data_IF_518734345687
#
_entry.id   IF_518734345687
#
_cell.length_a   1.000
_cell.length_b   1.000
_cell.length_c   1.000
_cell.angle_alpha   90.00
_cell.angle_beta   90.00
_cell.angle_gamma   90.00
#
_symmetry.space_group_name_H-M   'P 1'
#
loop_
_entity.id
_entity.type
_entity.pdbx_description
1 polymer ?
#
# COMPACT_ATOMS: atom_id res chain seq x y z
N UNK A 1 -14.08 -30.53 1.97
CA UNK A 1 -12.76 -29.44 2.48
C UNK A 1 -13.30 -29.00 4.04
N UNK A 2 -12.21 -29.93 4.71
CA UNK A 2 -12.08 -30.34 6.23
C UNK A 2 -11.97 -28.45 6.78
N UNK A 3 -12.65 -27.79 7.30
CA UNK A 3 -12.75 -26.47 7.74
C UNK A 3 -12.24 -26.71 9.13
N UNK A 4 -10.77 -26.88 9.04
CA UNK A 4 -9.35 -26.61 10.41
C UNK A 4 -9.22 -25.50 9.94
N UNK A 5 -9.94 -24.76 11.44
CA UNK A 5 -9.69 -23.38 12.10
C UNK A 5 -8.22 -23.54 12.86
N UNK A 6 -6.95 -22.96 12.24
CA UNK A 6 -5.91 -22.07 12.97
C UNK A 6 -5.83 -21.10 13.73
N UNK A 7 -5.39 -21.31 15.13
CA UNK A 7 -4.72 -20.03 15.63
C UNK A 7 -3.88 -19.22 15.39
N UNK A 8 -4.06 -17.98 15.29
CA UNK A 8 -3.11 -16.89 15.10
C UNK A 8 -2.78 -15.83 15.86
N UNK A 9 -1.39 -16.08 16.42
CA UNK A 9 -1.11 -14.83 17.46
C UNK A 9 -0.52 -13.96 16.78
N UNK A 10 -0.70 -12.84 17.59
CA UNK A 10 -0.37 -11.39 16.98
C UNK A 10 0.07 -10.70 18.47
N UNK A 11 1.22 -10.24 18.03
CA UNK A 11 1.31 -8.80 19.16
C UNK A 11 1.57 -7.79 18.86
N UNK A 12 0.69 -6.70 19.34
CA UNK A 12 0.30 -5.68 19.41
C UNK A 12 0.38 -4.26 20.04
N UNK A 13 0.68 -2.88 20.34
CA UNK A 13 0.57 -2.24 20.98
C UNK A 13 -0.53 -2.35 21.63
N UNK A 14 -0.86 -2.45 23.27
CA UNK A 14 -2.01 -1.90 23.63
C UNK A 14 -2.78 -0.99 23.11
N UNK A 15 -2.08 0.07 23.11
CA UNK A 15 -3.46 1.17 23.02
C UNK A 15 -3.44 1.15 21.59
N UNK A 16 -3.17 0.99 20.61
CA UNK A 16 -3.24 0.38 19.13
C UNK A 16 -4.35 -0.04 19.34
N UNK A 17 -4.66 -1.79 19.68
CA UNK A 17 -5.35 -2.68 19.92
C UNK A 17 -6.58 -2.38 20.71
N UNK A 18 -6.70 -1.25 21.26
CA UNK A 18 -7.92 -0.32 22.30
C UNK A 18 -8.96 0.37 21.12
N UNK A 19 -7.90 0.97 20.34
CA UNK A 19 -7.91 2.53 19.33
C UNK A 19 -8.86 1.45 18.30
N UNK A 20 -8.03 0.19 17.97
CA UNK A 20 -8.81 -0.45 16.70
C UNK A 20 -10.10 -1.29 16.93
N UNK A 21 -9.79 -2.13 18.36
CA UNK A 21 -11.26 -2.19 18.74
C UNK A 21 -12.68 -1.69 18.82
N UNK A 22 -12.13 -0.64 19.16
CA UNK A 22 -13.13 0.76 19.09
C UNK A 22 -13.92 0.84 18.05
N UNK A 23 -12.95 1.06 17.07
CA UNK A 23 -13.25 1.30 15.68
C UNK A 23 -14.07 0.51 15.00
N UNK A 24 -13.47 -0.89 15.16
CA UNK A 24 -14.34 -1.91 14.49
C UNK A 24 -15.97 -2.52 15.12
N UNK A 25 -15.62 -2.05 16.47
CA UNK A 25 -17.05 -2.30 17.22
C UNK A 25 -18.33 -1.57 16.90
N UNK A 26 -17.78 0.15 16.96
CA UNK A 26 -18.91 1.12 16.18
C UNK A 26 -19.48 0.72 14.80
N UNK A 27 -18.62 -0.17 13.84
CA UNK A 27 -18.45 -0.73 13.19
C UNK A 27 -19.35 -1.68 13.00
N UNK A 28 -19.82 -2.35 13.63
CA UNK A 28 -20.24 -3.20 14.02
C UNK A 28 -20.04 -4.80 13.86
N UNK A 29 -18.74 -4.91 14.03
CA UNK A 29 -17.52 -5.96 13.65
C UNK A 29 -16.83 -6.21 14.70
N UNK A 30 -16.50 -7.50 15.01
CA UNK A 30 -15.32 -8.05 16.10
C UNK A 30 -14.42 -7.96 15.09
N UNK A 31 -12.88 -8.12 16.02
CA UNK A 31 -11.90 -7.78 15.97
C UNK A 31 -11.46 -8.95 15.00
N UNK A 32 -11.92 -10.40 15.68
CA UNK A 32 -11.38 -11.75 14.72
C UNK A 32 -12.40 -11.58 13.38
N UNK A 33 -13.33 -11.31 13.14
CA UNK A 33 -14.38 -10.56 11.56
C UNK A 33 -12.99 -9.38 10.90
N UNK A 34 -12.91 -8.61 11.59
CA UNK A 34 -12.28 -7.19 10.59
C UNK A 34 -10.52 -8.23 10.06
N UNK A 35 -9.80 -8.75 10.86
CA UNK A 35 -9.18 -9.54 10.69
C UNK A 35 -9.29 -10.77 9.46
N UNK A 36 -10.48 -11.25 9.70
CA UNK A 36 -10.77 -12.15 8.60
C UNK A 36 -11.16 -11.80 7.33
N UNK A 37 -11.87 -10.62 7.11
CA UNK A 37 -12.17 -9.72 6.38
C UNK A 37 -10.66 -9.23 5.64
N UNK A 38 -9.63 -8.80 6.33
CA UNK A 38 -8.38 -8.24 5.59
C UNK A 38 -7.74 -9.37 5.14
N UNK A 39 -7.24 -10.58 5.44
CA UNK A 39 -6.85 -11.82 4.94
C UNK A 39 -7.65 -12.43 3.56
N UNK A 40 -8.89 -12.33 4.08
CA UNK A 40 -9.53 -12.70 2.67
C UNK A 40 -9.28 -11.58 1.55
N UNK A 41 -8.99 -10.45 2.23
CA UNK A 41 -8.94 -9.51 0.85
C UNK A 41 -7.41 -9.88 0.49
N UNK A 42 -6.62 -9.72 1.20
CA UNK A 42 -5.50 -10.12 0.52
C UNK A 42 -5.10 -11.77 -0.32
N UNK A 43 -6.04 -12.60 -0.01
CA UNK A 43 -5.69 -13.70 -0.69
C UNK A 43 -6.69 -13.60 -2.05
N UNK A 44 -7.43 -13.02 -2.27
CA UNK A 44 -8.38 -12.81 -3.38
C UNK A 44 -7.44 -11.44 -4.51
N UNK A 45 -6.74 -10.63 -3.77
CA UNK A 45 -6.04 -9.54 -4.53
C UNK A 45 -4.34 -9.87 -4.97
N UNK A 46 -4.17 -11.04 -4.05
CA UNK A 46 -2.71 -11.25 -4.21
C UNK A 46 -1.67 -10.08 -3.80
N UNK A 47 -2.14 -8.93 -2.77
CA UNK A 47 -1.59 -7.78 -2.19
C UNK A 47 -1.87 -7.12 -1.07
N UNK A 48 -1.67 -6.07 -0.57
CA UNK A 48 -1.82 -5.94 0.97
C UNK A 48 -2.60 -4.51 0.06
N UNK A 49 -4.28 -4.94 0.70
CA UNK A 49 -5.37 -4.28 0.67
C UNK A 49 -5.54 -2.45 0.85
N UNK A 50 -3.98 -2.16 0.90
CA UNK A 50 -3.95 -0.70 1.57
C UNK A 50 -2.91 -0.35 0.45
N UNK A 51 -1.89 1.31 0.38
CA UNK A 51 -1.10 1.40 -0.23
C UNK A 51 0.03 1.11 1.05
N UNK A 52 1.38 0.63 0.73
CA UNK A 52 2.47 0.41 1.38
C UNK A 52 3.39 1.29 0.96
N UNK A 53 3.26 2.67 1.50
CA UNK A 53 4.81 3.64 1.27
C UNK A 53 5.63 3.61 2.26
N UNK A 54 6.77 3.25 1.80
CA UNK A 54 8.29 3.33 2.19
C UNK A 54 9.75 3.74 1.42
N UNK A 55 8.57 4.46 0.12
CA UNK A 55 9.40 4.23 -0.53
C UNK A 55 10.24 5.80 -1.09
N UNK A 56 11.74 5.66 -1.02
CA UNK A 56 12.37 7.06 -1.45
C UNK A 56 12.20 7.74 -3.11
N UNK A 57 12.09 6.78 -3.57
CA UNK A 57 11.43 7.50 -4.88
C UNK A 57 9.87 8.58 -4.70
N UNK A 58 8.65 8.14 -4.20
CA UNK A 58 8.19 9.25 -4.16
C UNK A 58 8.17 9.72 -3.60
N UNK A 59 9.31 10.29 -2.61
CA UNK A 59 9.37 11.76 -1.45
C UNK A 59 9.09 12.99 -2.13
N UNK A 60 8.32 14.07 -1.48
CA UNK A 60 7.85 15.29 -2.15
C UNK A 60 8.88 15.60 -3.05
N UNK A 61 10.05 15.99 -2.44
CA UNK A 61 11.26 16.19 -3.71
C UNK A 61 11.52 16.02 -5.02
N UNK A 62 11.62 14.69 -4.95
CA UNK A 62 11.67 13.66 -6.32
C UNK A 62 10.17 14.07 -7.03
N UNK A 63 9.19 14.23 -7.03
CA UNK A 63 7.67 14.16 -7.27
C UNK A 63 8.10 15.93 -8.22
N UNK A 64 8.23 16.72 -6.98
CA UNK A 64 8.25 18.00 -7.43
C UNK A 64 8.99 18.37 -8.62
N UNK A 65 11.06 17.43 -8.33
CA UNK A 65 11.81 16.67 -9.98
C UNK A 65 11.03 16.56 -10.62
N UNK A 66 10.40 15.57 -10.66
CA UNK A 66 9.85 15.10 -12.16
C UNK A 66 8.21 16.23 -12.68
N UNK A 67 7.94 16.96 -11.49
CA UNK A 67 7.15 17.66 -12.36
C UNK A 67 7.59 18.78 -13.29
N UNK A 68 9.08 19.31 -12.93
CA UNK A 68 9.70 20.28 -13.48
C UNK A 68 9.95 19.76 -14.60
N UNK A 69 10.77 18.73 -14.72
CA UNK A 69 11.06 18.01 -15.88
C UNK A 69 9.96 17.64 -16.80
N UNK A 70 8.72 17.55 -16.33
CA UNK A 70 7.67 17.38 -17.31
C UNK A 70 7.32 18.81 -18.08
N UNK A 71 7.28 19.74 -17.48
CA UNK A 71 7.05 20.95 -17.85
C UNK A 71 7.55 21.67 -18.41
N UNK A 72 9.30 21.41 -18.69
CA UNK A 72 10.38 21.59 -19.29
C UNK A 72 9.99 20.52 -20.44
N UNK A 73 9.49 19.37 -20.73
CA UNK A 73 9.18 18.43 -21.85
C UNK A 73 8.14 18.99 -22.64
N UNK A 74 6.86 19.19 -21.87
CA UNK A 74 5.98 19.67 -22.67
C UNK A 74 6.00 21.33 -22.95
N UNK A 75 7.33 22.01 -22.47
CA UNK A 75 7.34 23.18 -23.41
C UNK A 75 9.02 22.95 -24.16
N UNK A 76 9.04 21.74 -24.76
CA UNK A 76 10.01 21.72 -25.70
C UNK A 76 11.60 21.95 -25.47
N UNK A 77 11.65 22.53 -24.04
CA UNK A 77 13.31 22.91 -23.42
C UNK A 77 13.80 21.93 -22.72
N UNK A 78 13.58 20.67 -22.82
CA UNK A 78 14.17 19.56 -22.47
C UNK A 78 15.34 19.04 -23.12
N UNK A 79 16.49 19.10 -22.97
CA UNK A 79 17.16 18.23 -23.64
C UNK A 79 16.90 16.95 -24.35
N UNK A 80 16.68 16.51 -25.07
CA UNK A 80 16.03 14.67 -25.21
C UNK A 80 17.22 14.20 -25.88
N UNK A 81 17.84 13.06 -25.82
CA UNK A 81 18.58 12.50 -26.42
C UNK A 81 18.07 11.18 -26.88
N UNK A 82 18.23 11.23 -28.21
CA UNK A 82 17.67 9.46 -28.83
C UNK A 82 18.53 8.14 -28.50
N UNK A 83 18.29 7.36 -27.87
CA UNK A 83 18.83 6.08 -27.35
C UNK A 83 18.26 5.33 -28.00
N UNK A 84 18.87 3.63 -29.08
CA UNK A 84 18.61 2.91 -29.35
C UNK A 84 18.01 1.82 -28.25
N UNK A 85 17.00 1.29 -28.55
CA UNK A 85 16.40 0.11 -27.40
C UNK A 85 17.29 -1.25 -27.45
N UNK A 86 17.35 -0.98 -26.13
CA UNK A 86 18.35 -1.86 -26.14
C UNK A 86 17.83 -3.66 -26.37
N UNK A 87 18.23 -4.29 -27.50
CA UNK A 87 18.00 -5.61 -27.61
C UNK A 87 18.66 -6.37 -26.49
N UNK A 88 17.85 -7.49 -26.17
CA UNK A 88 18.31 -8.38 -25.29
C UNK A 88 19.49 -9.84 -25.31
#
# INVERSE_FOLDING_TARGET
MTTHTVNVNFKVDPDLKAQVEEVVREMGLTMTTALTVYMRKIAMERRIPFEITADPFYHPANIAHLEHLKTELDAGRLPLSDHALIEE
#
